data_IF_263383866145
#
_entry.id   IF_263383866145
#
_cell.length_a   1.000
_cell.length_b   1.000
_cell.length_c   1.000
_cell.angle_alpha   90.00
_cell.angle_beta   90.00
_cell.angle_gamma   90.00
#
_symmetry.space_group_name_H-M   'P 1'
#
loop_
_entity.id
_entity.type
_entity.pdbx_description
1 polymer ?
#
# COMPACT_ATOMS: atom_id res chain seq x y z
N UNK A 1 -30.35 24.63 -48.97
CA UNK A 1 -29.53 23.57 -49.69
C UNK A 1 -28.27 24.15 -48.58
N UNK A 2 -27.94 22.67 -47.74
CA UNK A 2 -26.68 23.02 -46.76
C UNK A 2 -25.41 22.03 -47.53
N UNK A 3 -24.50 22.38 -47.68
CA UNK A 3 -23.42 21.78 -47.55
C UNK A 3 -22.46 21.11 -46.47
N UNK A 4 -22.89 19.76 -46.33
CA UNK A 4 -21.91 19.35 -45.29
C UNK A 4 -20.64 19.31 -45.86
N UNK A 5 -19.90 19.93 -44.78
CA UNK A 5 -18.16 19.98 -44.95
C UNK A 5 -17.45 19.08 -44.48
N UNK A 6 -16.94 18.18 -45.74
CA UNK A 6 -16.62 16.45 -45.61
C UNK A 6 -15.14 16.74 -44.37
N UNK A 7 -14.72 16.54 -43.38
CA UNK A 7 -13.73 16.53 -42.88
C UNK A 7 -12.72 15.67 -43.13
N UNK A 8 -11.82 15.67 -43.63
CA UNK A 8 -10.44 14.76 -43.99
C UNK A 8 -9.80 13.94 -42.96
N UNK A 9 -9.79 12.83 -43.37
CA UNK A 9 -9.64 11.40 -42.28
C UNK A 9 -8.13 12.17 -41.45
N UNK A 10 -7.40 12.85 -42.19
CA UNK A 10 -6.42 13.38 -41.61
C UNK A 10 -6.19 14.11 -40.75
N UNK A 11 -7.02 14.97 -40.24
CA UNK A 11 -7.73 15.60 -39.47
C UNK A 11 -8.21 14.84 -38.10
N UNK A 12 -9.07 14.12 -38.22
CA UNK A 12 -9.54 12.84 -37.16
C UNK A 12 -8.37 12.36 -36.73
N UNK A 13 -7.52 11.79 -37.48
CA UNK A 13 -6.47 10.68 -36.96
C UNK A 13 -5.48 11.46 -35.97
N UNK A 14 -4.74 12.85 -36.42
CA UNK A 14 -4.32 13.40 -35.29
C UNK A 14 -5.24 14.23 -34.41
N UNK A 15 -6.48 14.64 -34.31
CA UNK A 15 -7.23 14.89 -32.90
C UNK A 15 -7.17 13.64 -32.15
N UNK A 16 -7.23 12.32 -32.70
CA UNK A 16 -7.08 11.15 -32.30
C UNK A 16 -6.14 11.02 -31.17
N UNK A 17 -4.81 11.51 -31.91
CA UNK A 17 -3.84 11.11 -31.11
C UNK A 17 -3.36 12.42 -30.11
N UNK A 18 -3.35 13.34 -30.07
CA UNK A 18 -3.52 14.35 -29.01
C UNK A 18 -4.30 14.06 -27.90
N UNK A 19 -5.41 13.43 -27.96
CA UNK A 19 -6.48 13.05 -27.03
C UNK A 19 -5.71 11.59 -26.72
N UNK A 20 -5.08 10.97 -27.40
CA UNK A 20 -4.45 9.92 -26.24
C UNK A 20 -3.14 10.45 -25.79
N UNK A 21 -2.45 11.29 -26.17
CA UNK A 21 -1.09 12.16 -25.35
C UNK A 21 -1.56 12.35 -24.38
N UNK A 22 -2.77 13.61 -24.14
CA UNK A 22 -3.11 14.10 -23.16
C UNK A 22 -3.50 13.29 -21.92
N UNK A 23 -4.64 11.74 -22.04
CA UNK A 23 -4.77 11.06 -21.14
C UNK A 23 -3.72 10.27 -21.26
N UNK A 24 -2.76 10.31 -21.86
CA UNK A 24 -1.16 9.32 -21.43
C UNK A 24 -0.37 10.77 -20.19
N UNK A 25 -0.47 11.32 -20.47
CA UNK A 25 -0.68 13.20 -19.74
C UNK A 25 -1.15 12.86 -18.22
N UNK A 26 -2.08 12.60 -18.49
CA UNK A 26 -3.68 13.04 -16.97
C UNK A 26 -3.20 11.52 -16.28
N UNK A 27 -2.30 10.33 -16.66
CA UNK A 27 -2.59 9.03 -16.10
C UNK A 27 -1.18 9.12 -15.52
N UNK A 28 -0.16 9.27 -16.35
CA UNK A 28 1.34 9.68 -15.80
C UNK A 28 1.42 11.22 -14.69
N UNK A 29 0.74 12.11 -14.97
CA UNK A 29 0.99 12.84 -13.85
C UNK A 29 0.01 13.18 -12.56
N UNK A 30 -1.36 12.07 -12.64
CA UNK A 30 -2.06 11.31 -11.59
C UNK A 30 -1.53 9.98 -10.66
N UNK A 31 -0.37 9.40 -11.45
CA UNK A 31 0.58 8.31 -10.41
C UNK A 31 1.76 9.22 -10.03
N UNK A 32 2.02 10.09 -10.77
CA UNK A 32 3.45 10.72 -9.93
C UNK A 32 2.81 11.54 -8.71
N UNK A 33 1.72 12.52 -9.24
CA UNK A 33 1.15 13.39 -7.65
C UNK A 33 0.92 12.46 -6.98
N UNK A 34 0.28 11.57 -7.08
CA UNK A 34 -0.32 10.03 -5.93
C UNK A 34 0.68 9.66 -5.28
N UNK A 35 2.01 9.01 -5.79
CA UNK A 35 2.76 8.73 -5.36
C UNK A 35 3.87 9.40 -4.49
N UNK A 36 3.63 11.17 -5.29
CA UNK A 36 4.74 11.95 -3.91
C UNK A 36 3.80 12.41 -2.68
N UNK A 37 2.26 12.49 -3.26
CA UNK A 37 1.57 13.05 -1.88
C UNK A 37 1.42 11.86 -0.64
N UNK A 38 0.93 10.28 -1.02
CA UNK A 38 1.37 9.24 -0.29
C UNK A 38 2.62 9.49 0.31
N UNK A 39 3.89 9.10 -0.36
CA UNK A 39 5.08 9.35 0.08
C UNK A 39 5.57 10.51 1.34
N UNK A 40 4.92 11.31 1.02
CA UNK A 40 5.36 12.94 2.37
C UNK A 40 4.28 12.54 3.33
N UNK A 41 3.05 11.79 3.27
CA UNK A 41 2.21 11.21 4.43
C UNK A 41 3.10 10.01 5.03
N UNK A 42 3.40 9.67 4.43
CA UNK A 42 3.93 8.34 5.15
C UNK A 42 5.11 8.62 5.75
N UNK A 43 5.97 9.39 5.22
CA UNK A 43 7.70 9.58 5.66
C UNK A 43 7.41 10.55 7.01
N UNK A 44 6.43 11.74 6.98
CA UNK A 44 6.41 12.30 8.47
C UNK A 44 5.71 11.62 9.46
N UNK A 45 5.54 10.46 9.44
CA UNK A 45 4.94 10.00 10.73
C UNK A 45 5.76 8.58 11.25
N UNK A 46 6.63 8.76 11.81
CA UNK A 46 7.40 7.85 12.32
C UNK A 46 6.58 7.13 13.36
N UNK A 47 5.85 5.64 13.59
CA UNK A 47 4.99 5.04 14.64
C UNK A 47 5.63 5.46 15.73
N UNK A 48 5.13 5.99 17.07
CA UNK A 48 5.73 6.19 18.50
C UNK A 48 5.89 4.49 18.54
N UNK A 49 7.00 4.88 19.71
CA UNK A 49 7.21 3.49 20.21
C UNK A 49 6.13 2.75 20.75
N UNK A 50 5.79 1.54 21.38
CA UNK A 50 4.67 1.10 21.79
C UNK A 50 3.73 1.02 22.83
N UNK A 51 5.48 1.81 24.36
CA UNK A 51 4.86 1.88 25.36
C UNK A 51 4.65 3.13 25.16
N UNK A 52 5.04 4.35 24.33
CA UNK A 52 4.24 5.42 24.30
C UNK A 52 2.97 5.52 23.89
N UNK A 53 2.53 4.91 23.22
CA UNK A 53 1.20 4.97 22.28
C UNK A 53 0.64 4.34 23.30
N UNK A 54 0.73 3.35 23.87
CA UNK A 54 0.31 2.81 25.08
C UNK A 54 0.19 3.45 26.16
N UNK A 55 0.71 4.94 26.81
CA UNK A 55 1.12 5.29 27.78
C UNK A 55 -0.36 6.59 27.57
N UNK A 56 -0.39 6.93 25.93
CA UNK A 56 -1.20 7.90 25.59
C UNK A 56 -2.47 7.18 25.48
N UNK A 57 -2.84 6.16 25.49
CA UNK A 57 -4.11 5.61 25.61
C UNK A 57 -5.05 5.45 26.63
N UNK A 58 -3.87 4.88 27.42
CA UNK A 58 -4.70 5.12 28.63
C UNK A 58 -4.31 6.40 29.50
N UNK A 59 -3.72 7.67 29.36
CA UNK A 59 -3.99 8.80 29.29
C UNK A 59 -5.52 9.33 29.20
N UNK A 60 -5.29 9.11 27.98
CA UNK A 60 -6.64 9.57 27.41
C UNK A 60 -8.39 9.09 28.00
N UNK A 61 -7.92 7.41 28.39
CA UNK A 61 -9.03 6.88 28.45
C UNK A 61 -9.28 6.92 30.09
N UNK A 62 -7.79 7.55 31.00
CA UNK A 62 -8.41 8.19 32.20
C UNK A 62 -8.89 9.00 32.34
N UNK A 63 -8.63 10.09 31.62
CA UNK A 63 -9.54 11.10 31.22
C UNK A 63 -10.58 11.41 30.70
N UNK A 64 -10.85 10.44 29.87
CA UNK A 64 -12.33 10.66 29.56
C UNK A 64 -13.39 9.71 30.12
N UNK A 65 -13.31 8.77 30.74
CA UNK A 65 -13.63 7.66 31.93
C UNK A 65 -13.52 7.92 33.03
N UNK A 66 -12.97 8.78 33.72
CA UNK A 66 -12.14 9.19 35.11
C UNK A 66 -12.04 8.01 35.78
N UNK A 67 -11.01 7.08 35.00
CA UNK A 67 -10.45 5.73 35.64
C UNK A 67 -9.61 6.55 37.02
N UNK A 68 -9.84 5.86 37.77
CA UNK A 68 -8.65 5.36 39.18
C UNK A 68 -7.06 5.02 38.99
N UNK A 69 -6.23 5.04 39.55
CA UNK A 69 -4.87 4.71 39.62
C UNK A 69 -5.08 3.92 39.60
N UNK A 70 -5.25 2.65 39.94
CA UNK A 70 -5.69 0.94 40.28
C UNK A 70 -6.08 0.49 39.17
N UNK A 71 -7.57 1.30 38.20
CA UNK A 71 -7.87 0.99 37.38
C UNK A 71 -7.09 1.44 35.91
N UNK A 72 -6.32 2.40 36.10
CA UNK A 72 -5.64 2.67 35.04
C UNK A 72 -4.39 1.99 35.03
N UNK A 73 -3.56 1.35 35.95
CA UNK A 73 -3.27 0.07 36.34
C UNK A 73 -3.66 -1.42 35.89
N UNK A 74 -4.74 -1.61 35.46
CA UNK A 74 -5.16 -2.61 35.47
C UNK A 74 -5.18 -2.49 33.78
N UNK A 75 -5.65 -1.54 33.05
CA UNK A 75 -5.52 -0.92 31.87
C UNK A 75 -4.84 -1.33 31.15
N UNK A 76 -3.45 -0.83 31.61
CA UNK A 76 -2.29 -1.12 31.27
C UNK A 76 -1.71 -2.52 30.75
N UNK A 77 -1.48 -3.18 32.11
CA UNK A 77 -1.67 -4.59 32.08
C UNK A 77 -2.73 -5.31 31.21
N UNK A 78 -3.72 -4.67 31.01
CA UNK A 78 -4.79 -5.70 29.64
C UNK A 78 -4.41 -5.04 28.44
N UNK A 79 -4.14 -3.61 28.11
CA UNK A 79 -3.50 -3.51 27.06
C UNK A 79 -1.87 -3.82 26.35
N UNK A 80 -1.20 -4.83 27.35
CA UNK A 80 0.33 -4.94 26.90
C UNK A 80 -0.02 -6.41 26.93
N UNK A 81 -0.84 -7.17 27.37
CA UNK A 81 -1.40 -8.25 27.32
C UNK A 81 -1.62 -8.60 25.85
N UNK A 82 -2.68 -7.68 25.14
CA UNK A 82 -3.53 -7.74 23.91
C UNK A 82 -2.49 -7.29 22.97
N UNK A 83 -1.73 -6.49 23.31
CA UNK A 83 0.05 -6.31 22.24
C UNK A 83 0.38 -7.71 22.11
N UNK A 84 0.38 -7.85 22.94
CA UNK A 84 1.61 -9.59 22.91
C UNK A 84 1.16 -10.44 22.25
N UNK A 85 -0.38 -10.25 22.22
CA UNK A 85 -1.35 -11.59 21.56
C UNK A 85 -1.55 -11.21 20.47
N UNK A 86 -1.52 -10.05 19.83
CA UNK A 86 -1.65 -9.51 18.15
C UNK A 86 -0.72 -9.54 17.75
N UNK A 87 0.66 -9.30 18.40
CA UNK A 87 2.00 -9.60 17.93
C UNK A 87 2.15 -10.85 17.59
N UNK A 88 1.84 -12.18 18.03
CA UNK A 88 2.11 -13.36 18.19
C UNK A 88 1.11 -13.71 16.58
N UNK A 89 -0.37 -13.37 16.87
CA UNK A 89 -0.80 -13.60 15.58
C UNK A 89 -0.88 -13.07 14.20
N UNK A 90 0.25 -12.03 14.54
CA UNK A 90 0.34 -11.13 13.28
C UNK A 90 1.57 -11.69 12.99
N UNK A 91 2.61 -12.32 13.69
CA UNK A 91 3.75 -12.82 13.35
C UNK A 91 3.63 -14.70 12.34
N UNK A 92 2.62 -14.91 12.89
CA UNK A 92 1.83 -16.55 12.69
C UNK A 92 1.52 -16.14 10.98
N UNK A 93 0.49 -15.43 11.10
CA UNK A 93 0.05 -14.77 9.83
C UNK A 93 1.16 -14.43 9.05
N UNK A 94 1.87 -13.39 9.13
CA UNK A 94 3.03 -13.41 8.32
C UNK A 94 3.94 -14.42 7.55
N UNK A 95 4.32 -15.09 8.37
CA UNK A 95 4.83 -16.80 8.03
C UNK A 95 4.45 -17.72 6.80
N UNK A 96 2.55 -17.94 6.91
CA UNK A 96 1.82 -18.46 6.66
C UNK A 96 1.83 -17.37 5.18
N UNK A 97 1.20 -16.63 5.10
CA UNK A 97 1.38 -15.58 3.84
C UNK A 97 2.08 -15.42 2.57
N UNK A 98 3.34 -15.60 3.79
CA UNK A 98 4.43 -15.57 2.75
C UNK A 98 4.93 -16.95 2.06
N UNK A 99 4.56 -18.11 3.39
CA UNK A 99 4.59 -19.38 2.47
C UNK A 99 3.43 -19.73 1.27
N UNK A 100 2.37 -18.77 1.34
CA UNK A 100 1.26 -18.92 0.32
C UNK A 100 1.72 -18.20 -0.71
N UNK A 101 2.23 -16.89 -1.04
CA UNK A 101 2.89 -16.45 -1.65
C UNK A 101 4.19 -17.14 -2.39
N UNK A 102 5.07 -17.54 -1.85
CA UNK A 102 5.87 -18.45 -2.50
C UNK A 102 5.47 -19.34 -3.37
N UNK A 103 4.46 -20.50 -2.40
CA UNK A 103 3.43 -20.90 -3.47
C UNK A 103 3.07 -20.80 -4.69
N UNK A 104 2.07 -19.63 -4.65
CA UNK A 104 1.38 -18.89 -5.74
C UNK A 104 2.65 -18.62 -6.85
N UNK A 105 3.66 -17.86 -6.53
CA UNK A 105 4.86 -17.51 -7.12
C UNK A 105 5.50 -19.02 -8.14
N UNK A 106 5.43 -20.46 -7.69
CA UNK A 106 6.42 -21.44 -8.15
C UNK A 106 4.95 -21.76 -9.09
N UNK A 107 4.01 -21.64 -8.73
CA UNK A 107 2.79 -22.27 -9.59
C UNK A 107 2.70 -21.03 -10.90
N UNK A 108 2.93 -20.03 -10.58
CA UNK A 108 2.89 -19.64 -11.68
C UNK A 108 4.36 -19.61 -12.96
N UNK A 109 5.32 -19.81 -12.24
CA UNK A 109 6.59 -20.25 -12.96
C UNK A 109 6.45 -21.67 -13.77
N UNK A 110 5.34 -22.33 -12.91
CA UNK A 110 5.46 -24.02 -13.91
C UNK A 110 4.16 -23.82 -15.29
N UNK A 111 3.70 -22.84 -15.39
CA UNK A 111 2.79 -22.36 -16.64
C UNK A 111 3.83 -21.21 -17.43
N UNK A 112 4.20 -20.61 -17.21
CA UNK A 112 5.43 -19.76 -18.05
C UNK A 112 6.12 -20.72 -19.37
N UNK A 113 6.47 -19.92 -20.31
CA UNK A 113 7.71 -20.54 -20.89
C UNK A 113 9.18 -20.17 -20.42
N UNK A 114 10.32 -21.06 -20.90
CA UNK A 114 11.45 -20.61 -20.75
C UNK A 114 11.71 -19.06 -20.78
N UNK A 115 11.41 -18.57 -22.05
CA UNK A 115 11.45 -17.28 -22.39
C UNK A 115 11.16 -15.78 -21.78
N UNK A 116 9.67 -16.40 -20.67
CA UNK A 116 8.83 -15.43 -19.94
C UNK A 116 9.35 -15.53 -18.84
N UNK A 117 9.93 -16.51 -18.16
CA UNK A 117 10.58 -16.53 -16.87
C UNK A 117 11.69 -15.46 -16.37
N UNK A 118 12.23 -15.10 -17.44
CA UNK A 118 13.41 -13.56 -16.75
C UNK A 118 12.75 -12.45 -16.56
N UNK A 119 11.18 -12.17 -17.30
CA UNK A 119 10.50 -11.24 -17.08
C UNK A 119 9.78 -11.19 -15.80
N UNK A 120 9.67 -12.23 -15.66
CA UNK A 120 8.36 -12.50 -14.12
C UNK A 120 9.31 -12.58 -13.30
N UNK A 121 10.76 -12.86 -12.85
CA UNK A 121 11.47 -12.41 -11.69
C UNK A 121 11.89 -11.33 -11.73
N UNK A 122 12.05 -10.62 -13.50
CA UNK A 122 12.17 -9.01 -13.05
C UNK A 122 10.68 -8.56 -12.07
N UNK A 123 9.71 -8.89 -12.68
CA UNK A 123 8.21 -8.12 -11.90
C UNK A 123 8.40 -8.29 -10.23
N UNK A 124 8.95 -10.08 -9.87
CA UNK A 124 8.66 -10.14 -8.48
C UNK A 124 9.80 -9.15 -8.00
N UNK A 125 10.59 -9.02 -8.42
CA UNK A 125 11.62 -8.08 -8.35
C UNK A 125 11.63 -6.43 -7.64
N UNK A 126 10.63 -6.57 -8.70
CA UNK A 126 10.34 -4.79 -8.38
C UNK A 126 9.12 -5.08 -7.30
N UNK A 127 8.34 -6.18 -7.05
CA UNK A 127 6.96 -6.39 -6.13
C UNK A 127 7.88 -6.03 -4.92
N UNK A 128 8.86 -7.05 -4.57
CA UNK A 128 9.66 -7.02 -3.50
C UNK A 128 10.45 -5.70 -2.65
N UNK A 129 11.00 -5.22 -3.81
CA UNK A 129 11.37 -4.00 -3.62
C UNK A 129 10.37 -2.85 -3.30
N UNK A 130 9.06 -2.46 -3.60
CA UNK A 130 8.13 -2.06 -3.20
C UNK A 130 7.78 -2.31 -1.53
N UNK A 131 7.46 -3.57 -1.65
CA UNK A 131 6.98 -4.25 -0.29
C UNK A 131 8.25 -4.09 0.92
N UNK A 132 9.73 -3.99 0.89
CA UNK A 132 10.81 -3.50 1.38
C UNK A 132 10.60 -2.30 2.06
N UNK A 133 10.20 -1.33 1.10
CA UNK A 133 10.43 0.43 0.79
C UNK A 133 9.14 0.60 1.69
N UNK A 134 7.59 -0.06 1.52
CA UNK A 134 6.23 -0.01 2.44
C UNK A 134 6.35 -0.75 3.91
N UNK A 135 6.88 -1.56 4.18
CA UNK A 135 7.51 -2.36 5.33
C UNK A 135 7.33 -1.20 6.85
N UNK A 136 6.92 -1.23 7.55
CA UNK A 136 7.40 -0.36 8.59
C UNK A 136 8.67 -0.86 9.59
N UNK A 137 9.43 0.19 9.41
CA UNK A 137 10.97 0.29 10.24
C UNK A 137 11.03 -0.30 11.18
#
# INVERSE_FOLDING_TARGET
>A
MSQTMNETPATRKAAIWVVIVFLLGVVAGGMLGYGYAHHSVAAASRPLPEAERRARRIEQMTKDLGLSGEQAKQLDSILLEWHGEAKTIHDQSEAQVEELRKKGRDQIRAVLTPEQKPKFEEFLAKLDAERKHNAPR
#
